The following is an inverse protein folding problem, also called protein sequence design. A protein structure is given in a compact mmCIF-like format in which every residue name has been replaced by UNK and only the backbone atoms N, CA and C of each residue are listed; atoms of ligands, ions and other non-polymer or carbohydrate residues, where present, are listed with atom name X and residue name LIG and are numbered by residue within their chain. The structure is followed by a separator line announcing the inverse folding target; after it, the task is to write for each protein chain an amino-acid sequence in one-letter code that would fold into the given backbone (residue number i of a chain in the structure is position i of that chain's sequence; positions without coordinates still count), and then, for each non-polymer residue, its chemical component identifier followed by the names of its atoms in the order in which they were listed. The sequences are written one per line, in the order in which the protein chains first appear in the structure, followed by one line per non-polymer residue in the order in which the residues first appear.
data_IF_767585754088
#
_entry.id   IF_767585754088
#
_cell.length_a   1.000
_cell.length_b   1.000
_cell.length_c   1.000
_cell.angle_alpha   90.00
_cell.angle_beta   90.00
_cell.angle_gamma   90.00
#
_symmetry.space_group_name_H-M   'P 1'
#
loop_
_entity.id
_entity.type
_entity.pdbx_description
1 polymer ?
#
# COMPACT_ATOMS: atom_id res chain seq x y z
N UNK A 1 -13.11 -15.94 -14.88
CA UNK A 1 -11.58 -15.17 -14.24
C UNK A 1 -11.14 -16.40 -13.59
N UNK A 2 -9.55 -16.41 -12.99
CA UNK A 2 -8.72 -17.32 -12.49
C UNK A 2 -9.28 -16.46 -10.45
N UNK A 3 -9.36 -17.46 -10.03
CA UNK A 3 -9.82 -17.56 -8.47
C UNK A 3 -8.79 -16.40 -7.37
N UNK A 4 -7.35 -16.61 -8.16
CA UNK A 4 -6.33 -15.67 -7.83
C UNK A 4 -6.41 -14.02 -8.00
N UNK A 5 -7.35 -14.02 -9.25
CA UNK A 5 -7.28 -12.44 -9.61
C UNK A 5 -8.73 -12.12 -8.90
N UNK A 6 -9.58 -12.59 -8.94
CA UNK A 6 -10.50 -12.01 -7.89
C UNK A 6 -10.09 -11.75 -6.40
N UNK A 7 -9.71 -12.98 -5.93
CA UNK A 7 -9.19 -12.86 -4.76
C UNK A 7 -8.27 -11.69 -4.61
N UNK A 8 -7.17 -10.85 -5.11
CA UNK A 8 -6.79 -10.22 -5.82
C UNK A 8 -7.07 -8.93 -5.31
N UNK A 9 -8.93 -8.40 -6.46
CA UNK A 9 -8.94 -7.65 -6.97
C UNK A 9 -9.97 -7.25 -5.19
N UNK A 10 -10.68 -8.16 -4.79
CA UNK A 10 -11.47 -7.65 -3.72
C UNK A 10 -10.50 -7.32 -2.38
N UNK A 11 -9.89 -8.32 -2.51
CA UNK A 11 -9.13 -8.13 -0.72
C UNK A 11 -8.23 -6.54 -1.18
N UNK A 12 -7.15 -6.44 -2.51
CA UNK A 12 -6.87 -4.74 -2.46
C UNK A 12 -7.79 -3.76 -2.92
N UNK A 13 -8.87 -4.60 -2.88
CA UNK A 13 -10.32 -2.98 -3.11
C UNK A 13 -11.17 -2.76 -1.71
N UNK A 14 -11.25 -4.14 -0.88
CA UNK A 14 -11.68 -4.16 0.44
C UNK A 14 -10.20 -2.93 1.39
N UNK A 15 -9.25 -3.37 1.25
CA UNK A 15 -8.35 -2.74 1.71
C UNK A 15 -8.28 -1.30 1.15
N UNK A 16 -8.28 -1.06 0.03
CA UNK A 16 -8.41 0.57 -0.41
C UNK A 16 -9.26 1.52 0.13
N UNK A 17 -10.59 0.89 0.04
CA UNK A 17 -11.85 1.25 1.06
C UNK A 17 -11.60 1.58 2.06
N UNK A 18 -11.24 0.23 3.01
CA UNK A 18 -10.95 0.79 4.68
C UNK A 18 -9.77 1.46 4.61
N UNK A 19 -9.20 1.97 3.55
CA UNK A 19 -8.04 2.81 3.87
C UNK A 19 -8.66 4.15 3.88
N UNK A 20 -9.47 4.68 3.22
CA UNK A 20 -10.08 5.54 2.50
C UNK A 20 -11.16 6.34 3.35
N UNK A 21 -11.62 5.13 4.33
CA UNK A 21 -12.67 5.48 5.73
C UNK A 21 -11.95 5.90 6.05
N UNK A 22 -11.17 5.16 6.99
CA UNK A 22 -10.07 5.24 8.18
C UNK A 22 -8.72 6.19 8.16
N UNK A 23 -8.52 6.67 7.48
CA UNK A 23 -7.41 8.06 7.14
C UNK A 23 -7.71 9.07 7.68
N UNK A 24 -9.20 9.32 8.39
CA UNK A 24 -9.38 10.74 8.68
C UNK A 24 -9.21 9.74 10.47
N UNK A 25 -9.41 8.75 10.77
CA UNK A 25 -9.34 8.35 12.40
C UNK A 25 -8.11 9.09 12.93
N UNK A 26 -8.20 9.06 14.45
CA UNK A 26 -7.00 9.53 15.05
C UNK A 26 -6.34 8.20 15.55
N UNK A 27 -6.44 6.81 15.34
CA UNK A 27 -6.04 5.32 15.21
C UNK A 27 -5.57 5.15 14.14
N UNK A 28 -6.48 5.12 12.88
CA UNK A 28 -6.15 4.60 12.06
C UNK A 28 -5.21 5.12 11.00
N UNK A 29 -5.47 6.45 10.95
CA UNK A 29 -4.35 7.18 10.18
C UNK A 29 -3.46 7.00 10.10
N UNK A 30 -2.62 7.08 11.56
CA UNK A 30 -1.09 6.58 11.37
C UNK A 30 -1.02 5.35 10.86
N UNK A 31 -1.52 4.33 11.56
CA UNK A 31 -1.08 2.83 10.99
C UNK A 31 -1.18 2.78 9.40
N UNK A 32 -1.95 3.57 8.80
CA UNK A 32 -2.01 3.69 7.51
C UNK A 32 -1.17 4.30 7.09
N UNK A 33 -0.62 5.47 6.82
CA UNK A 33 0.54 6.16 7.03
C UNK A 33 1.55 5.47 7.27
N UNK A 34 1.96 4.28 8.15
CA UNK A 34 3.22 3.62 8.37
C UNK A 34 3.23 3.47 7.54
N UNK A 35 2.07 2.11 6.74
CA UNK A 35 2.04 1.37 5.54
C UNK A 35 2.20 1.97 4.15
N UNK A 36 2.45 3.30 3.93
CA UNK A 36 3.14 3.91 3.10
C UNK A 36 4.20 4.19 3.08
N UNK A 37 4.56 5.27 4.55
CA UNK A 37 5.54 5.67 4.31
C UNK A 37 6.60 5.09 4.87
N UNK A 38 6.65 3.50 5.60
CA UNK A 38 7.26 2.66 5.87
C UNK A 38 8.44 2.29 5.05
N UNK A 39 7.94 1.72 3.56
CA UNK A 39 8.51 1.31 2.72
C UNK A 39 9.13 2.94 1.77
N UNK A 40 8.66 3.45 1.57
CA UNK A 40 9.40 5.19 1.26
C UNK A 40 10.61 5.55 1.87
N UNK A 41 10.12 5.41 3.50
CA UNK A 41 11.71 5.51 4.00
C UNK A 41 12.58 4.65 3.79
N UNK A 42 12.55 3.13 3.62
CA UNK A 42 13.53 2.19 3.05
C UNK A 42 13.91 2.66 2.05
N UNK A 43 13.78 2.96 0.93
CA UNK A 43 14.13 3.20 0.00
C UNK A 43 14.87 4.42 -0.29
N UNK A 44 14.04 5.86 0.24
CA UNK A 44 15.10 7.32 0.74
C UNK A 44 16.42 7.07 1.51
N UNK A 45 16.53 5.71 2.18
CA UNK A 45 17.30 5.62 3.07
C UNK A 45 18.82 5.27 2.26
N UNK A 46 18.16 4.40 0.68
CA UNK A 46 18.76 3.65 0.13
C UNK A 46 18.87 5.10 -1.13
N UNK A 47 18.79 6.12 -1.14
CA UNK A 47 19.01 7.62 -1.61
C UNK A 47 18.22 7.57 -3.10
N UNK A 48 16.93 6.85 -3.18
CA UNK A 48 15.76 7.06 -4.34
C UNK A 48 14.73 8.18 -3.86
N UNK A 49 14.73 8.95 -4.96
CA UNK A 49 14.34 10.06 -4.84
C UNK A 49 12.41 9.35 -4.80
N UNK A 50 12.64 9.12 -3.83
CA UNK A 50 10.86 8.78 -3.39
C UNK A 50 10.17 9.92 -2.83
N UNK A 51 10.56 10.70 -1.85
CA UNK A 51 9.76 12.10 -1.49
C UNK A 51 9.81 13.44 -2.63
N UNK A 52 8.78 14.16 -2.42
CA UNK A 52 8.92 15.21 -3.26
C UNK A 52 8.97 16.04 -2.21
N UNK A 53 9.16 17.50 -2.62
CA UNK A 53 8.52 19.13 -2.16
C UNK A 53 7.69 19.86 -1.40
N UNK A 54 6.32 18.72 -1.36
CA UNK A 54 5.58 19.29 -0.92
C UNK A 54 4.87 18.63 0.33
N UNK A 55 4.04 19.64 0.95
CA UNK A 55 3.79 18.38 2.14
C UNK A 55 2.22 18.09 2.04
N UNK A 56 2.67 16.76 2.11
CA UNK A 56 1.30 15.66 2.89
C UNK A 56 0.32 16.21 3.80
N UNK A 57 -1.01 16.12 4.14
CA UNK A 57 -1.91 16.27 4.98
C UNK A 57 -1.54 15.99 6.08
N UNK A 58 -0.55 15.54 7.05
CA UNK A 58 0.33 15.01 8.05
C UNK A 58 1.30 15.77 8.47
N UNK A 59 2.36 16.47 7.37
CA UNK A 59 3.57 16.99 8.15
C UNK A 59 4.27 16.00 7.50
N UNK A 60 4.01 15.52 6.84
CA UNK A 60 5.44 14.53 5.92
C UNK A 60 5.48 14.60 4.43
N UNK A 61 6.81 14.65 3.83
CA UNK A 61 7.00 15.14 2.92
C UNK A 61 6.02 14.17 1.74
N UNK A 62 5.53 15.01 1.23
CA UNK A 62 4.61 14.27 -0.25
C UNK A 62 5.28 13.10 -0.99
N UNK A 63 4.60 11.70 -1.01
CA UNK A 63 5.89 10.72 -1.79
C UNK A 63 5.57 11.79 -3.43
N UNK A 64 6.83 11.64 -3.97
CA UNK A 64 7.13 11.90 -5.57
C UNK A 64 6.27 10.63 -6.49
N UNK A 65 6.06 11.15 -7.82
CA UNK A 65 5.76 9.95 -8.47
C UNK A 65 6.23 8.50 -8.98
N UNK A 66 7.92 8.60 -8.53
CA UNK A 66 8.63 7.84 -8.38
C UNK A 66 7.51 7.17 -6.79
N UNK A 67 7.61 7.64 -6.18
CA UNK A 67 7.71 7.13 -4.30
C UNK A 67 6.01 6.52 -4.65
N UNK A 68 4.83 6.99 -5.51
CA UNK A 68 3.69 6.53 -5.78
C UNK A 68 3.91 5.14 -6.37
N UNK A 69 4.72 5.27 -7.37
CA UNK A 69 4.66 3.64 -8.84
C UNK A 69 5.50 2.48 -7.15
N UNK A 70 5.86 3.09 -6.96
CA UNK A 70 6.72 1.92 -5.66
C UNK A 70 5.80 1.61 -4.54
N UNK A 71 5.09 2.40 -4.50
CA UNK A 71 3.77 2.33 -3.00
C UNK A 71 2.94 1.18 -3.68
N UNK A 72 2.47 1.75 -5.15
CA UNK A 72 1.62 0.57 -5.63
C UNK A 72 1.86 -0.73 -5.76
N UNK A 73 3.64 -0.86 -6.29
CA UNK A 73 4.01 -2.03 -7.08
C UNK A 73 4.18 -2.95 -5.47
N UNK A 74 4.77 -2.29 -4.11
CA UNK A 74 4.63 -3.50 -3.33
C UNK A 74 3.47 -3.43 -2.64
N UNK A 75 2.38 -2.77 -2.46
CA UNK A 75 1.32 -3.06 -2.21
C UNK A 75 0.64 -4.44 -2.92
N UNK A 76 0.66 -3.93 -3.89
CA UNK A 76 0.44 -4.68 -5.53
C UNK A 76 1.19 -6.25 -5.40
N UNK A 77 2.14 -5.67 -5.11
CA UNK A 77 3.12 -7.42 -5.23
C UNK A 77 2.27 -8.41 -3.16
N UNK A 78 2.44 -7.21 -2.59
CA UNK A 78 1.92 -7.89 -1.38
C UNK A 78 0.79 -8.88 -1.48
N UNK A 79 -0.17 -8.28 -1.87
CA UNK A 79 -1.84 -8.33 -2.18
C UNK A 79 -2.34 -9.91 -3.18
N UNK A 80 -1.05 -9.69 -3.78
CA UNK A 80 -0.69 -11.06 -4.84
C UNK A 80 -0.48 -12.38 -4.05
N UNK A 81 0.71 -12.28 -3.58
CA UNK A 81 0.78 -12.93 -2.50
C UNK A 81 0.08 -13.50 -1.74
N UNK A 82 -0.53 -12.53 -0.92
CA UNK A 82 -1.63 -12.86 -0.43
C UNK A 82 -2.74 -13.98 -0.88
N UNK A 83 -3.14 -13.63 -2.07
CA UNK A 83 -4.30 -14.27 -2.93
C UNK A 83 -3.45 -15.53 -3.56
N UNK A 84 -2.06 -15.29 -3.87
CA UNK A 84 -1.98 -16.42 -4.12
C UNK A 84 -1.70 -17.77 -3.00
N UNK A 85 -1.23 -17.36 -2.05
CA UNK A 85 -1.20 -18.17 -0.35
C UNK A 85 -2.96 -18.60 -0.45
N UNK A 86 -3.83 -17.98 -0.59
CA UNK A 86 -5.52 -18.12 -0.39
C UNK A 86 -5.91 -19.09 -1.75
N UNK A 87 -5.28 -18.72 -3.13
CA UNK A 87 -5.95 -19.61 -3.93
C UNK A 87 -5.62 -21.10 -4.24
N UNK A 88 -3.94 -20.85 -3.39
CA UNK A 88 -3.55 -22.10 -2.65
C UNK A 88 -4.08 -22.76 -1.86
N UNK A 89 -4.55 -22.49 -1.01
CA UNK A 89 -5.57 -23.01 0.57
C UNK A 89 -6.68 -23.39 0.25
N UNK A 90 -7.56 -22.79 -0.79
CA UNK A 90 -8.57 -23.45 -1.35
C UNK A 90 -8.62 -23.85 -2.70
N UNK A 91 -7.44 -25.16 -2.80
CA UNK A 91 -7.32 -25.80 -4.08
C UNK A 91 -6.93 -26.94 -3.06
N UNK A 92 -6.65 -27.28 -1.71
CA UNK A 92 -6.46 -27.89 -1.23
C UNK A 92 -7.75 -28.61 -0.26
#
# INVERSE_FOLDING_TARGET
MKLRAVLFSGLAGIHALASWIGAGGGTLGPAIAATIYGPLFLLDALGLPVFGNGPSGGGWAGPSELGWACVLLLWGAFWWGVATLLARACRR
#
